data_IF_876017279935
#
_entry.id   IF_876017279935
#
_cell.length_a   1.000
_cell.length_b   1.000
_cell.length_c   1.000
_cell.angle_alpha   90.00
_cell.angle_beta   90.00
_cell.angle_gamma   90.00
#
_symmetry.space_group_name_H-M   'P 1'
#
loop_
_entity.id
_entity.type
_entity.pdbx_description
1 polymer ?
#
# COMPACT_ATOMS: atom_id res chain seq x y z
N UNK A 1 -28.70 15.56 -21.81
CA UNK A 1 -27.49 14.40 -21.71
C UNK A 1 -27.06 15.37 -20.17
N UNK A 2 -27.24 14.64 -19.43
CA UNK A 2 -26.64 14.91 -17.95
C UNK A 2 -25.42 14.32 -18.15
N UNK A 3 -23.99 15.62 -18.10
CA UNK A 3 -22.51 14.81 -18.38
C UNK A 3 -22.27 14.66 -16.49
N UNK A 4 -22.56 13.54 -16.05
CA UNK A 4 -21.93 13.00 -14.83
C UNK A 4 -20.62 13.56 -14.72
N UNK A 5 -20.11 14.71 -14.66
CA UNK A 5 -18.71 14.80 -14.86
C UNK A 5 -18.11 15.13 -13.76
N UNK A 6 -17.13 13.59 -13.57
CA UNK A 6 -16.30 13.13 -12.20
C UNK A 6 -15.68 14.18 -11.77
N UNK A 7 -15.83 14.48 -10.42
CA UNK A 7 -15.12 15.29 -9.50
C UNK A 7 -13.73 15.45 -9.59
N UNK A 8 -12.89 16.44 -9.40
CA UNK A 8 -11.29 16.40 -9.75
C UNK A 8 -10.48 15.11 -8.71
N UNK A 9 -11.32 15.23 -7.49
CA UNK A 9 -11.22 14.10 -6.41
C UNK A 9 -10.89 12.66 -7.50
N UNK A 10 -12.13 12.22 -7.73
CA UNK A 10 -12.34 10.89 -8.47
C UNK A 10 -11.46 10.96 -9.63
N UNK A 11 -11.11 12.01 -10.69
CA UNK A 11 -10.02 12.10 -11.78
C UNK A 11 -8.71 12.08 -10.86
N UNK A 12 -8.54 12.41 -9.79
CA UNK A 12 -6.85 12.15 -8.79
C UNK A 12 -6.67 10.78 -8.82
N UNK A 13 -8.00 10.52 -7.91
CA UNK A 13 -7.38 9.16 -7.27
C UNK A 13 -7.62 7.36 -8.55
N UNK A 14 -7.37 8.08 -9.72
CA UNK A 14 -8.21 7.27 -10.64
C UNK A 14 -6.98 7.24 -11.64
N UNK A 15 -5.81 8.47 -11.49
CA UNK A 15 -4.97 8.58 -12.03
C UNK A 15 -3.55 8.24 -11.25
N UNK A 16 -3.66 8.13 -9.56
CA UNK A 16 -2.97 7.67 -8.64
C UNK A 16 -2.83 6.26 -9.25
N UNK A 17 -3.94 5.36 -9.10
CA UNK A 17 -4.48 4.39 -9.38
C UNK A 17 -3.51 3.34 -10.79
N UNK A 18 -3.72 4.28 -11.75
CA UNK A 18 -3.06 4.12 -13.00
C UNK A 18 -1.88 4.50 -12.65
N UNK A 19 -0.87 5.09 -12.73
CA UNK A 19 0.60 5.80 -12.68
C UNK A 19 1.00 4.60 -11.45
N UNK A 20 0.32 4.18 -10.27
CA UNK A 20 1.05 3.40 -9.32
C UNK A 20 1.32 2.36 -9.93
N UNK A 21 0.05 1.49 -10.86
CA UNK A 21 0.51 0.42 -11.86
C UNK A 21 1.27 0.49 -13.09
N UNK A 22 1.88 1.42 -13.73
CA UNK A 22 2.50 1.49 -14.40
C UNK A 22 3.86 1.54 -14.27
N UNK A 23 4.59 2.70 -13.38
CA UNK A 23 5.56 2.94 -12.68
C UNK A 23 6.34 2.39 -11.28
N UNK A 24 5.43 2.14 -10.64
CA UNK A 24 5.85 1.71 -9.33
C UNK A 24 5.26 2.88 -8.34
N UNK A 25 4.73 2.61 -7.50
CA UNK A 25 4.49 3.40 -6.05
C UNK A 25 5.43 4.66 -6.03
N UNK A 26 6.71 4.37 -5.81
CA UNK A 26 7.91 5.20 -5.85
C UNK A 26 7.86 6.14 -6.73
N UNK A 27 8.32 6.13 -7.91
CA UNK A 27 8.23 6.88 -9.21
C UNK A 27 6.40 7.41 -8.95
N UNK A 28 5.66 7.34 -8.88
CA UNK A 28 4.27 7.52 -8.57
C UNK A 28 4.39 8.98 -7.70
N UNK A 29 4.72 8.69 -6.89
CA UNK A 29 4.97 9.61 -5.21
C UNK A 29 6.08 10.69 -5.76
N UNK A 30 7.23 10.36 -6.34
CA UNK A 30 8.01 11.33 -7.12
C UNK A 30 7.13 12.33 -8.15
N UNK A 31 6.33 11.72 -8.99
CA UNK A 31 5.86 12.74 -10.25
C UNK A 31 4.79 13.53 -9.25
N UNK A 32 4.24 12.98 -8.65
CA UNK A 32 2.65 13.69 -7.80
C UNK A 32 3.53 14.74 -6.86
N UNK A 33 4.76 15.15 -6.50
CA UNK A 33 5.20 15.84 -5.70
C UNK A 33 5.86 16.65 -6.64
N UNK A 34 6.16 16.84 -7.81
CA UNK A 34 6.72 17.49 -9.11
C UNK A 34 5.20 18.75 -9.31
N UNK A 35 3.70 18.42 -8.90
CA UNK A 35 2.95 19.21 -9.33
C UNK A 35 2.23 20.00 -8.22
N UNK A 36 3.01 19.32 -6.47
CA UNK A 36 2.04 19.51 -5.17
C UNK A 36 3.44 19.53 -4.20
N UNK A 37 2.93 20.47 -3.27
CA UNK A 37 4.61 20.26 -2.19
C UNK A 37 3.87 19.27 -1.27
N UNK A 38 2.89 18.11 -1.90
CA UNK A 38 2.16 16.95 -1.08
C UNK A 38 0.87 17.84 -0.05
N UNK A 39 1.15 16.92 0.74
CA UNK A 39 -0.13 17.47 1.83
C UNK A 39 0.22 16.41 3.09
N UNK A 40 -0.53 16.89 4.07
CA UNK A 40 -0.12 16.02 5.17
C UNK A 40 0.82 15.80 5.70
N UNK A 41 0.79 15.61 7.29
CA UNK A 41 2.11 15.12 7.88
C UNK A 41 2.53 13.55 8.10
N UNK A 42 3.36 13.57 7.36
CA UNK A 42 3.65 11.87 6.74
C UNK A 42 4.68 11.53 8.61
N UNK A 43 4.97 12.60 9.24
CA UNK A 43 5.81 12.37 10.55
C UNK A 43 4.44 12.09 11.60
N UNK A 44 3.52 12.57 11.90
CA UNK A 44 2.04 12.59 12.48
C UNK A 44 1.50 11.18 12.63
N UNK A 45 1.44 11.44 11.13
CA UNK A 45 0.54 10.10 10.37
C UNK A 45 1.04 8.78 10.64
N UNK A 46 2.44 8.76 10.15
CA UNK A 46 3.35 7.24 10.37
C UNK A 46 3.00 7.20 12.11
N UNK A 47 3.66 8.37 12.73
CA UNK A 47 3.66 7.96 14.26
C UNK A 47 2.43 7.47 14.67
N UNK A 48 0.94 8.21 13.93
CA UNK A 48 -0.03 7.73 14.69
C UNK A 48 -0.71 5.77 14.15
N UNK A 49 -0.07 5.58 13.02
CA UNK A 49 -0.33 4.09 12.79
C UNK A 49 0.86 3.39 13.27
N UNK A 50 1.78 3.89 13.76
CA UNK A 50 2.88 2.45 14.29
C UNK A 50 3.55 2.96 15.33
N UNK A 51 2.89 3.75 16.43
CA UNK A 51 3.25 4.36 17.75
C UNK A 51 3.32 2.80 18.61
N UNK A 52 2.14 2.08 18.36
CA UNK A 52 2.25 0.65 19.36
C UNK A 52 3.15 -0.57 18.89
N UNK A 53 3.43 -0.30 17.52
CA UNK A 53 4.37 -1.61 16.87
C UNK A 53 5.57 -2.05 17.25
N UNK A 54 5.26 -2.70 17.72
CA UNK A 54 7.04 -3.29 18.60
C UNK A 54 7.78 -3.78 17.35
N UNK A 55 9.44 -4.19 17.47
CA UNK A 55 9.57 -4.76 17.03
C UNK A 55 9.56 -6.40 16.97
N UNK A 56 9.24 -6.65 18.32
CA UNK A 56 8.87 -8.21 18.67
C UNK A 56 7.69 -8.36 17.72
N UNK A 57 6.25 -7.54 17.49
CA UNK A 57 5.54 -7.80 16.70
C UNK A 57 5.63 -8.07 15.17
N UNK A 58 6.95 -7.43 15.27
CA UNK A 58 7.28 -7.70 13.15
C UNK A 58 7.63 -9.04 13.36
N UNK A 59 8.98 -9.18 14.13
CA UNK A 59 9.54 -10.83 14.19
C UNK A 59 8.56 -11.30 14.13
N UNK A 60 7.11 -11.30 14.77
CA UNK A 60 6.38 -12.73 15.33
C UNK A 60 5.89 -12.63 13.91
N UNK A 61 5.47 -11.54 12.91
CA UNK A 61 4.95 -11.44 12.35
C UNK A 61 5.28 -12.20 10.78
N UNK A 62 6.47 -11.85 10.44
CA UNK A 62 7.35 -12.27 9.76
C UNK A 62 7.51 -14.17 10.03
N UNK A 63 7.63 -14.09 11.13
CA UNK A 63 7.75 -15.82 11.07
C UNK A 63 6.61 -16.59 11.30
N UNK A 64 5.09 -15.90 11.71
CA UNK A 64 4.18 -16.26 11.20
C UNK A 64 3.87 -16.67 9.71
N UNK A 65 4.35 -15.78 9.01
CA UNK A 65 4.03 -15.21 7.30
C UNK A 65 4.80 -16.61 6.73
N UNK A 66 6.41 -16.63 7.51
CA UNK A 66 7.02 -17.92 7.10
C UNK A 66 6.12 -19.40 7.68
N UNK A 67 5.57 -19.50 8.24
CA UNK A 67 5.16 -20.48 8.76
C UNK A 67 4.51 -20.68 8.02
N UNK A 68 3.57 -20.10 8.05
CA UNK A 68 1.95 -20.23 7.50
C UNK A 68 2.19 -20.59 5.58
N UNK A 69 3.34 -20.12 4.73
CA UNK A 69 3.43 -20.27 4.11
C UNK A 69 4.38 -21.97 3.49
N UNK A 70 5.03 -22.67 4.52
CA UNK A 70 5.74 -23.80 4.97
C UNK A 70 4.26 -24.90 4.92
N UNK A 71 3.09 -24.39 5.82
CA UNK A 71 1.99 -25.23 6.00
C UNK A 71 1.54 -25.74 4.74
N UNK A 72 1.23 -24.45 3.84
CA UNK A 72 0.47 -24.84 2.59
C UNK A 72 1.06 -25.85 1.72
N UNK A 73 2.19 -25.34 1.79
CA UNK A 73 3.29 -26.25 0.34
C UNK A 73 3.40 -27.80 1.36
N UNK A 74 3.24 -28.05 2.34
CA UNK A 74 3.43 -29.36 3.24
C UNK A 74 1.22 -29.85 2.93
N UNK A 75 0.65 -28.87 2.92
CA UNK A 75 -0.66 -29.48 1.99
C UNK A 75 -0.56 -30.01 0.99
N UNK A 76 0.04 -28.73 -0.14
CA UNK A 76 -0.09 -29.60 -1.48
C UNK A 76 0.29 -30.39 -2.01
N UNK A 77 1.65 -31.41 -0.98
CA UNK A 77 2.68 -32.56 -1.16
C UNK A 77 1.76 -33.57 -0.63
N UNK A 78 0.68 -33.79 0.51
CA UNK A 78 0.30 -34.54 0.79
C UNK A 78 -1.07 -35.32 0.19
N UNK A 79 -1.59 -34.37 -0.79
CA UNK A 79 -2.58 -34.66 -1.42
C UNK A 79 -2.88 -35.14 -2.84
N UNK A 80 -1.33 -35.81 -3.12
CA UNK A 80 -0.65 -36.86 -4.07
C UNK A 80 -0.64 -38.04 -4.12
#
# INVERSE_FOLDING_TARGET
>A
MKTDLQSLQQITEKAIKILSKEMGIADTMRFLNQFSSGYGNYTEEREAMFKDLTLDDILQEMDQELNNENQQITHDVTIV
#
